data_IF_234240520127
#
_entry.id   IF_234240520127
#
_cell.length_a   1.000
_cell.length_b   1.000
_cell.length_c   1.000
_cell.angle_alpha   90.00
_cell.angle_beta   90.00
_cell.angle_gamma   90.00
#
_symmetry.space_group_name_H-M   'P 1'
#
loop_
_entity.id
_entity.type
_entity.pdbx_description
1 polymer ?
#
# COMPACT_ATOMS: atom_id res chain seq x y z
N UNK A 1 11.11 -4.34 -6.66
CA UNK A 1 10.49 -3.25 -7.82
C UNK A 1 9.76 -3.57 -8.70
N UNK A 2 10.24 -4.04 -9.86
CA UNK A 2 9.54 -4.50 -11.02
C UNK A 2 7.81 -4.92 -10.76
N UNK A 3 8.07 -6.05 -9.87
CA UNK A 3 6.72 -6.90 -9.41
C UNK A 3 5.49 -5.90 -9.18
N UNK A 4 6.22 -5.01 -8.20
CA UNK A 4 4.86 -3.82 -7.96
C UNK A 4 4.80 -2.69 -9.19
N UNK A 5 5.51 -2.89 -10.04
CA UNK A 5 4.90 -1.83 -11.19
C UNK A 5 4.39 -2.69 -12.02
N UNK A 6 4.35 -3.81 -12.11
CA UNK A 6 3.45 -4.88 -13.07
C UNK A 6 2.06 -5.00 -12.28
N UNK A 7 1.81 -5.11 -10.48
CA UNK A 7 0.85 -5.02 -10.29
C UNK A 7 0.38 -4.20 -10.39
N UNK A 8 0.96 -2.50 -10.80
CA UNK A 8 0.27 -1.35 -11.03
C UNK A 8 -0.47 -1.15 -12.22
N UNK A 9 0.22 -2.18 -13.37
CA UNK A 9 0.07 -1.52 -14.78
C UNK A 9 -0.98 -2.71 -14.76
N UNK A 10 -1.11 -3.95 -14.27
CA UNK A 10 -2.14 -4.62 -14.18
C UNK A 10 -3.52 -4.36 -13.37
N UNK A 11 -3.40 -3.56 -12.11
CA UNK A 11 -4.42 -2.95 -11.58
C UNK A 11 -5.43 -1.83 -12.48
N UNK A 12 -4.42 -0.88 -12.88
CA UNK A 12 -4.85 -0.14 -14.10
C UNK A 12 -5.75 -0.90 -14.89
N UNK A 13 -4.96 -1.92 -16.01
CA UNK A 13 -5.66 -2.23 -17.17
C UNK A 13 -7.01 -3.37 -16.84
N UNK A 14 -7.42 -3.95 -15.43
CA UNK A 14 -8.20 -4.71 -14.93
C UNK A 14 -9.04 -3.88 -14.16
N UNK A 15 -9.00 -2.49 -14.08
CA UNK A 15 -9.88 -1.74 -13.01
C UNK A 15 -10.25 -2.38 -11.90
N UNK A 16 -9.29 -2.90 -10.91
CA UNK A 16 -8.61 -3.08 -10.06
C UNK A 16 -8.82 -1.91 -8.85
N UNK A 17 -9.14 -1.97 -7.65
CA UNK A 17 -9.11 -1.43 -6.38
C UNK A 17 -7.65 -1.58 -6.11
N UNK A 18 -6.60 -0.61 -5.71
CA UNK A 18 -5.38 -0.45 -5.57
C UNK A 18 -5.20 -1.03 -4.63
N UNK A 19 -4.35 -2.18 -4.01
CA UNK A 19 -4.28 -2.97 -2.79
C UNK A 19 -2.51 -2.15 -2.49
N UNK A 20 -2.75 -2.14 -1.03
CA UNK A 20 -1.71 -1.57 -0.60
C UNK A 20 -0.83 -2.45 -0.50
N UNK A 21 0.57 -2.33 -1.08
CA UNK A 21 2.16 -2.92 -0.93
C UNK A 21 3.16 -2.51 0.07
N UNK A 22 3.73 -2.96 0.94
CA UNK A 22 4.47 -2.24 1.72
C UNK A 22 5.91 -3.56 1.64
N UNK A 23 7.32 -2.92 1.44
CA UNK A 23 7.92 -2.72 0.89
C UNK A 23 8.94 -3.66 2.25
N UNK A 24 9.21 -4.98 1.94
CA UNK A 24 10.09 -5.61 3.06
C UNK A 24 11.73 -5.66 2.70
N UNK A 25 12.65 -4.69 3.71
CA UNK A 25 13.72 -4.72 3.11
C UNK A 25 14.96 -5.29 4.31
N UNK A 26 16.02 -5.67 3.75
CA UNK A 26 17.20 -5.71 5.30
C UNK A 26 17.47 -4.77 4.94
N UNK A 27 17.97 -2.99 4.44
CA UNK A 27 18.56 -2.64 5.21
C UNK A 27 17.32 -1.28 4.48
N UNK A 28 17.36 -0.38 5.14
CA UNK A 28 16.06 1.11 4.53
C UNK A 28 17.45 2.15 4.37
N UNK A 29 18.15 1.93 2.93
CA UNK A 29 18.47 3.24 2.50
C UNK A 29 17.70 3.61 1.81
N UNK A 30 17.60 5.51 2.14
CA UNK A 30 17.09 6.25 1.56
C UNK A 30 16.97 6.29 -0.08
N UNK A 31 17.82 5.58 -0.87
CA UNK A 31 18.16 5.49 -2.45
C UNK A 31 16.85 4.49 -2.32
N UNK A 32 16.79 3.24 -1.37
CA UNK A 32 15.78 2.02 -1.97
C UNK A 32 14.43 2.47 -1.03
N UNK A 33 14.11 3.30 -0.46
CA UNK A 33 12.65 4.15 0.25
C UNK A 33 12.50 4.87 -1.22
N UNK A 34 13.31 5.88 -1.35
CA UNK A 34 12.59 6.26 -2.71
C UNK A 34 12.16 5.36 -4.25
N UNK A 35 13.24 4.22 -4.85
CA UNK A 35 13.13 3.62 -5.46
C UNK A 35 11.83 2.96 -4.93
N UNK A 36 11.03 2.19 -4.42
CA UNK A 36 9.71 1.93 -3.48
C UNK A 36 8.71 2.67 -3.82
N UNK A 37 8.90 3.80 -3.35
CA UNK A 37 8.16 4.81 -3.96
C UNK A 37 7.76 4.79 -5.09
N UNK A 38 8.78 5.40 -5.95
CA UNK A 38 8.28 5.49 -7.33
C UNK A 38 8.21 4.18 -8.28
N UNK A 39 8.29 3.05 -7.88
CA UNK A 39 7.99 1.68 -8.20
C UNK A 39 6.29 1.15 -7.81
N UNK A 40 5.84 2.45 -6.61
CA UNK A 40 4.04 2.45 -6.43
C UNK A 40 3.91 1.69 -5.19
N UNK A 41 4.86 1.37 -4.68
CA UNK A 41 5.11 1.02 -3.01
C UNK A 41 4.54 2.14 -2.06
N UNK A 42 3.49 1.78 -1.17
CA UNK A 42 2.49 2.59 -0.06
C UNK A 42 3.78 2.60 1.24
N UNK A 43 4.26 1.72 1.40
CA UNK A 43 5.17 1.25 2.67
C UNK A 43 6.13 0.90 2.67
N UNK A 44 7.09 0.96 3.79
CA UNK A 44 8.27 0.12 3.49
C UNK A 44 8.46 -0.56 5.06
N UNK A 45 9.37 -1.05 5.52
CA UNK A 45 9.25 -2.45 6.76
C UNK A 45 10.70 -3.01 6.32
N UNK A 46 11.56 -2.31 8.04
CA UNK A 46 12.56 -3.78 7.68
C UNK A 46 12.55 -4.67 8.44
N UNK A 47 13.60 -6.06 8.22
CA UNK A 47 14.20 -7.10 8.52
C UNK A 47 14.59 -6.91 9.65
N UNK A 48 14.63 -7.46 10.61
CA UNK A 48 13.46 -8.65 11.02
C UNK A 48 12.23 -7.59 11.40
N UNK A 49 11.09 -8.95 10.80
CA UNK A 49 9.99 -8.24 11.13
C UNK A 49 9.14 -8.56 12.41
N UNK A 50 9.13 -7.50 13.47
CA UNK A 50 8.73 -7.46 14.53
C UNK A 50 6.83 -7.68 14.08
N UNK A 51 5.94 -8.40 15.30
CA UNK A 51 4.73 -8.83 14.76
C UNK A 51 3.50 -7.89 15.36
N UNK A 52 4.33 -6.91 16.09
CA UNK A 52 3.74 -5.58 16.39
C UNK A 52 3.67 -4.71 15.92
N UNK A 53 4.96 -4.30 15.04
CA UNK A 53 4.96 -3.22 14.04
C UNK A 53 4.24 -3.86 12.36
N UNK A 54 3.93 -5.00 12.47
CA UNK A 54 3.40 -5.90 11.32
C UNK A 54 1.58 -5.30 11.37
N UNK A 55 1.42 -6.49 12.77
CA UNK A 55 0.05 -5.50 13.29
C UNK A 55 -0.68 -4.05 12.97
N UNK A 56 0.31 -2.88 13.54
CA UNK A 56 0.14 -1.70 13.56
C UNK A 56 0.36 -1.39 12.23
N UNK A 57 0.79 -1.66 10.92
CA UNK A 57 0.97 -1.29 9.69
C UNK A 57 -0.18 -2.11 8.84
N UNK A 58 -1.15 -3.31 9.55
CA UNK A 58 -1.72 -3.55 9.00
C UNK A 58 -2.96 -3.34 9.17
N UNK A 59 -3.47 -2.80 10.60
CA UNK A 59 -4.32 -2.01 11.20
C UNK A 59 -4.36 -0.50 10.75
N UNK A 60 -3.55 0.26 10.31
CA UNK A 60 -3.33 0.96 9.50
C UNK A 60 -4.15 1.09 8.40
N UNK A 61 -3.53 0.28 6.99
CA UNK A 61 -4.21 0.24 5.77
C UNK A 61 -5.34 -0.63 5.88
N UNK A 62 -6.06 -0.93 7.24
CA UNK A 62 -7.21 -1.14 6.99
C UNK A 62 -8.49 -0.33 8.20
N UNK A 63 -8.00 0.59 8.38
CA UNK A 63 -8.55 1.53 9.09
C UNK A 63 -8.42 2.59 7.29
N UNK A 64 -7.87 2.87 7.27
CA UNK A 64 -7.71 3.82 5.30
C UNK A 64 -8.52 3.20 4.55
N UNK A 65 -8.62 1.59 4.00
CA UNK A 65 -9.73 0.97 3.03
C UNK A 65 -10.59 1.73 4.33
N UNK A 66 -11.14 0.94 5.44
CA UNK A 66 -12.45 1.38 5.72
C UNK A 66 -13.11 3.28 5.70
N UNK A 67 -12.36 4.37 6.08
CA UNK A 67 -13.00 5.48 5.82
C UNK A 67 -12.67 5.68 4.00
N UNK A 68 -11.77 4.85 3.02
CA UNK A 68 -12.03 5.37 1.19
C UNK A 68 -13.59 4.68 1.31
N UNK A 69 -14.01 3.74 1.60
CA UNK A 69 -15.33 2.78 1.81
C UNK A 69 -16.49 3.36 2.16
N UNK A 70 -15.95 4.51 3.04
CA UNK A 70 -17.31 5.11 4.05
C UNK A 70 -17.88 6.93 3.02
N UNK A 71 -16.32 7.47 2.62
CA UNK A 71 -16.37 8.25 1.64
C UNK A 71 -16.86 7.90 0.08
N UNK A 72 -17.03 6.92 -0.41
CA UNK A 72 -18.06 6.76 -1.28
C UNK A 72 -19.06 6.34 -1.33
N UNK A 73 -19.83 5.50 -0.47
CA UNK A 73 -21.12 5.73 -0.20
C UNK A 73 -21.85 7.13 0.21
N UNK A 74 -21.04 8.30 0.70
CA UNK A 74 -21.67 9.22 1.13
C UNK A 74 -21.90 9.99 0.34
N UNK A 75 -20.87 9.90 -1.08
CA UNK A 75 -21.61 10.52 -2.35
C UNK A 75 -22.10 9.82 -3.55
N UNK A 76 -22.68 8.53 -2.94
CA UNK A 76 -23.89 8.29 -4.08
C UNK A 76 -24.73 8.59 -3.20
N UNK A 77 -25.24 8.73 -2.38
CA UNK A 77 -26.89 8.60 -1.48
C UNK A 77 -27.32 10.12 -1.34
N UNK A 78 -26.60 11.13 -2.15
CA UNK A 78 -27.16 12.73 -2.60
C UNK A 78 -27.13 13.24 -4.08
N UNK A 79 -27.85 12.00 -4.58
CA UNK A 79 -28.66 12.68 -6.06
C UNK A 79 -30.16 12.27 -6.30
#
# INVERSE_FOLDING_TARGET
FSATQQLRAWEVGNQRIRTPVVALTAHILAEHKERARQAGMDGHMAKPVELSQLRDLIEHWVAQRDQQNRTTSTLQAGV
#
